data_IF_328086214774
#
_entry.id   IF_328086214774
#
_cell.length_a   1.000
_cell.length_b   1.000
_cell.length_c   1.000
_cell.angle_alpha   90.00
_cell.angle_beta   90.00
_cell.angle_gamma   90.00
#
_symmetry.space_group_name_H-M   'P 1'
#
loop_
_entity.id
_entity.type
_entity.pdbx_description
1 polymer ?
#
# COMPACT_ATOMS: atom_id res chain seq x y z
N UNK A 1 16.73 -1.76 -28.30
CA UNK A 1 16.28 -1.82 -27.42
C UNK A 1 16.98 -2.10 -25.80
N UNK A 2 16.46 -4.11 -25.50
CA UNK A 2 17.48 -4.45 -24.38
C UNK A 2 18.70 -3.65 -23.98
N UNK A 3 19.68 -4.24 -25.54
CA UNK A 3 21.11 -3.74 -25.28
C UNK A 3 21.62 -2.57 -25.05
N UNK A 4 20.81 -1.53 -25.69
CA UNK A 4 20.82 -0.06 -24.94
C UNK A 4 20.16 0.39 -23.58
N UNK A 5 19.16 -0.40 -22.87
CA UNK A 5 19.03 -0.51 -21.63
C UNK A 5 20.05 -0.79 -20.95
N UNK A 6 20.91 -1.78 -21.31
CA UNK A 6 22.02 -2.46 -20.23
C UNK A 6 23.19 -1.51 -20.28
N UNK A 7 23.41 -0.74 -21.59
CA UNK A 7 24.24 0.17 -21.35
C UNK A 7 23.95 1.23 -20.81
N UNK A 8 22.63 1.90 -20.68
CA UNK A 8 22.25 2.97 -19.88
C UNK A 8 22.17 2.36 -18.04
N UNK A 9 22.25 1.10 -17.81
CA UNK A 9 22.10 0.97 -16.51
C UNK A 9 23.87 0.49 -16.40
N UNK A 10 24.82 0.37 -17.13
CA UNK A 10 26.10 0.19 -16.59
C UNK A 10 26.53 1.59 -16.33
N UNK A 11 25.98 2.43 -17.14
CA UNK A 11 26.60 4.26 -16.92
C UNK A 11 25.75 4.54 -15.09
N UNK A 12 24.69 4.31 -15.36
CA UNK A 12 23.99 4.46 -14.17
C UNK A 12 24.78 4.05 -12.91
N UNK A 13 25.43 2.60 -13.04
CA UNK A 13 26.07 1.91 -12.16
C UNK A 13 27.68 2.71 -11.87
N UNK A 14 28.22 2.96 -12.63
CA UNK A 14 29.56 4.05 -12.63
C UNK A 14 29.29 4.92 -11.81
N UNK A 15 28.11 5.96 -12.33
CA UNK A 15 27.78 6.94 -11.50
C UNK A 15 27.53 6.75 -10.28
N UNK A 16 27.12 6.10 -9.74
CA UNK A 16 26.50 5.73 -8.72
C UNK A 16 24.99 5.88 -8.42
N UNK A 17 24.61 6.00 -9.80
CA UNK A 17 23.15 6.32 -9.26
C UNK A 17 22.55 5.18 -9.42
N UNK A 18 23.26 3.99 -9.84
CA UNK A 18 22.07 2.21 -9.78
C UNK A 18 21.61 2.02 -8.31
N UNK A 19 20.21 2.12 -8.18
CA UNK A 19 19.83 1.64 -6.97
C UNK A 19 19.42 0.20 -7.26
N UNK A 20 19.57 -0.42 -5.66
CA UNK A 20 19.65 -1.43 -5.84
C UNK A 20 18.32 -2.19 -4.77
N UNK A 21 17.51 -2.87 -4.69
CA UNK A 21 16.33 -3.57 -4.24
C UNK A 21 17.16 -4.17 -2.87
N UNK A 22 16.48 -3.89 -1.72
CA UNK A 22 17.69 -4.84 -0.41
C UNK A 22 16.72 -6.08 -0.71
N UNK A 23 17.03 -7.58 0.28
CA UNK A 23 16.19 -8.47 -0.02
C UNK A 23 16.29 -8.39 1.47
N UNK A 24 14.57 -8.26 1.90
CA UNK A 24 14.28 -8.76 3.97
C UNK A 24 13.50 -9.69 3.44
N UNK A 25 14.71 -10.42 4.68
CA UNK A 25 14.28 -11.74 5.17
C UNK A 25 13.76 -12.30 6.47
N UNK A 26 12.66 -11.20 7.06
CA UNK A 26 12.55 -10.97 8.04
C UNK A 26 10.98 -10.52 8.35
N UNK A 27 10.24 -10.57 9.01
CA UNK A 27 9.44 -9.50 9.59
C UNK A 27 9.49 -8.35 9.54
N UNK A 28 8.82 -6.80 9.42
CA UNK A 28 9.14 -5.86 10.09
C UNK A 28 9.36 -5.58 11.57
N UNK A 29 10.41 -5.24 11.82
CA UNK A 29 9.88 -4.85 13.38
C UNK A 29 11.62 -3.45 13.21
N UNK A 30 11.75 -2.92 14.76
CA UNK A 30 13.16 -2.26 14.60
C UNK A 30 14.65 -2.84 14.19
N UNK A 31 14.35 -4.60 14.38
CA UNK A 31 15.65 -4.82 14.17
C UNK A 31 15.22 -6.21 12.65
N UNK A 32 15.66 -6.24 11.40
CA UNK A 32 15.32 -6.93 10.56
C UNK A 32 16.58 -7.99 10.00
N UNK A 33 16.38 -8.85 9.05
CA UNK A 33 17.30 -9.24 8.51
C UNK A 33 17.05 -8.83 7.13
N UNK A 34 18.14 -8.00 6.52
CA UNK A 34 18.06 -7.89 4.83
C UNK A 34 19.50 -8.00 4.34
N UNK A 35 19.88 -8.54 3.26
CA UNK A 35 20.87 -9.08 2.78
C UNK A 35 21.85 -10.43 3.68
N UNK A 36 20.32 -10.93 4.30
CA UNK A 36 21.77 -11.92 5.43
C UNK A 36 21.74 -11.45 6.65
N UNK A 37 22.44 -10.09 6.40
CA UNK A 37 22.67 -9.31 7.41
C UNK A 37 21.58 -8.67 8.77
N UNK A 38 21.62 -8.36 10.32
CA UNK A 38 20.65 -8.05 11.11
C UNK A 38 21.45 -7.05 10.93
N UNK A 39 20.26 -6.06 11.22
CA UNK A 39 20.30 -4.64 11.08
C UNK A 39 18.88 -3.83 11.44
N UNK A 40 19.42 -2.84 12.36
CA UNK A 40 19.00 -1.79 13.33
C UNK A 40 18.05 -1.20 12.13
N UNK A 41 16.58 -1.14 11.85
CA UNK A 41 16.25 0.01 10.74
C UNK A 41 15.88 1.50 11.41
N UNK A 42 16.32 2.43 10.63
CA UNK A 42 15.44 3.83 10.60
C UNK A 42 15.02 4.42 9.57
N UNK A 43 14.66 3.36 8.51
CA UNK A 43 13.91 3.63 7.18
C UNK A 43 12.39 3.31 7.38
N UNK A 44 12.05 2.53 8.43
CA UNK A 44 10.81 2.40 8.23
C UNK A 44 9.75 3.73 8.45
N UNK A 45 8.53 3.11 7.95
CA UNK A 45 6.98 3.94 8.44
C UNK A 45 6.35 3.59 9.18
N UNK A 46 6.21 2.47 9.94
CA UNK A 46 5.98 1.92 10.29
C UNK A 46 5.71 2.25 11.78
N UNK A 47 5.34 3.56 12.32
CA UNK A 47 5.72 4.21 13.25
C UNK A 47 5.13 3.72 14.30
N UNK A 48 3.96 2.88 14.31
CA UNK A 48 2.67 2.00 15.10
C UNK A 48 3.08 1.05 15.42
N UNK A 49 4.32 0.32 14.68
CA UNK A 49 4.82 -1.36 15.34
C UNK A 49 3.78 -2.40 14.52
N UNK A 50 3.01 -1.39 13.47
CA UNK A 50 1.63 -2.44 12.93
C UNK A 50 2.21 -3.39 12.22
N UNK A 51 2.74 -3.10 11.39
CA UNK A 51 3.33 -3.92 10.01
C UNK A 51 3.10 -5.78 10.84
N UNK A 52 3.74 -5.89 11.88
CA UNK A 52 3.81 -7.44 12.19
C UNK A 52 3.11 -7.98 14.01
N UNK A 53 1.78 -6.66 13.68
CA UNK A 53 1.23 -6.72 15.29
C UNK A 53 0.43 -8.49 15.11
N UNK A 54 0.37 -9.10 16.16
CA UNK A 54 -0.16 -10.30 15.95
C UNK A 54 -1.66 -10.19 16.09
N UNK A 55 -2.35 -9.51 16.73
CA UNK A 55 -4.00 -9.08 16.64
C UNK A 55 -4.02 -8.74 14.92
N UNK A 56 -3.59 -8.14 14.60
CA UNK A 56 -3.81 -8.16 12.91
C UNK A 56 -3.62 -8.91 12.29
N UNK A 57 -2.47 -9.75 12.33
CA UNK A 57 -2.06 -10.77 11.51
C UNK A 57 -3.89 -12.13 11.53
N UNK A 58 -3.76 -12.03 13.26
CA UNK A 58 -5.14 -13.03 13.51
C UNK A 58 -6.19 -12.38 12.86
N UNK A 59 -6.37 -11.00 12.96
CA UNK A 59 -7.68 -10.68 12.18
C UNK A 59 -7.58 -11.01 10.70
N UNK A 60 -6.76 -11.01 9.78
CA UNK A 60 -6.05 -11.24 8.55
C UNK A 60 -6.56 -12.76 8.01
N UNK A 61 -6.43 -13.52 9.34
CA UNK A 61 -6.44 -14.57 9.18
C UNK A 61 -7.26 -15.31 9.19
N UNK A 62 -8.12 -14.55 10.46
CA UNK A 62 -9.89 -15.11 10.33
C UNK A 62 -10.95 -14.16 8.91
N UNK A 63 -10.48 -13.39 8.77
CA UNK A 63 -10.98 -12.50 7.50
C UNK A 63 -10.94 -13.39 6.17
N UNK A 64 -9.54 -13.85 6.13
CA UNK A 64 -9.67 -14.50 4.66
C UNK A 64 -10.03 -16.44 5.07
N UNK A 65 -10.42 -16.49 6.14
CA UNK A 65 -10.93 -17.79 6.14
C UNK A 65 -12.14 -17.57 5.57
N UNK A 66 -12.73 -16.46 6.13
CA UNK A 66 -14.12 -16.19 6.21
C UNK A 66 -14.51 -15.70 4.82
N UNK A 67 -14.06 -15.09 4.16
CA UNK A 67 -14.35 -14.49 2.79
C UNK A 67 -13.58 -14.63 1.79
N UNK A 68 -12.41 -15.11 1.90
CA UNK A 68 -11.58 -15.72 0.57
C UNK A 68 -10.26 -14.07 0.80
N UNK A 69 -9.45 -13.79 -0.36
CA UNK A 69 -8.38 -13.76 -0.32
C UNK A 69 -8.71 -12.36 -1.44
N UNK A 70 -9.88 -12.19 -2.46
CA UNK A 70 -9.91 -11.76 -3.73
C UNK A 70 -11.35 -11.30 -3.56
N UNK A 71 -11.93 -9.85 -3.98
CA UNK A 71 -13.16 -9.37 -4.22
C UNK A 71 -13.77 -9.90 -5.27
N UNK A 72 -13.13 -10.71 -6.23
CA UNK A 72 -13.33 -11.78 -7.41
C UNK A 72 -14.57 -10.97 -8.77
N UNK A 73 -14.50 -9.56 -8.73
CA UNK A 73 -15.75 -8.68 -8.96
C UNK A 73 -14.99 -6.84 -8.53
N UNK A 74 -15.53 -6.21 -9.26
CA UNK A 74 -15.80 -4.55 -9.29
C UNK A 74 -16.79 -4.38 -8.12
N UNK A 75 -16.37 -3.65 -7.19
CA UNK A 75 -16.96 -2.80 -5.76
C UNK A 75 -18.26 -2.73 -6.24
N UNK A 76 -18.94 -1.97 -7.40
CA UNK A 76 -19.97 -1.91 -8.66
C UNK A 76 -20.82 -3.07 -8.42
N UNK A 77 -20.18 -3.78 -8.85
CA UNK A 77 -20.98 -5.40 -8.92
C UNK A 77 -20.91 -6.44 -8.00
N UNK A 78 -20.18 -7.28 -7.32
CA UNK A 78 -20.17 -8.09 -6.60
C UNK A 78 -18.94 -8.21 -5.68
N UNK A 79 -18.16 -7.57 -5.98
CA UNK A 79 -16.56 -7.33 -5.07
C UNK A 79 -16.73 -6.36 -4.01
N UNK A 80 -17.47 -5.70 -3.59
CA UNK A 80 -17.71 -5.22 -2.14
C UNK A 80 -18.08 -5.74 -1.23
N UNK A 81 -17.24 -6.49 -0.62
CA UNK A 81 -17.35 -7.09 0.78
C UNK A 81 -17.68 -6.35 1.97
N UNK A 82 -18.59 -7.25 3.09
CA UNK A 82 -18.94 -6.86 4.32
C UNK A 82 -18.00 -5.68 4.94
N UNK A 83 -16.66 -6.70 4.98
CA UNK A 83 -15.24 -5.74 5.52
C UNK A 83 -14.98 -4.61 5.32
N UNK A 84 -15.61 -4.60 3.50
CA UNK A 84 -15.22 -3.18 2.89
C UNK A 84 -15.48 -1.96 3.56
N UNK A 85 -16.91 -1.99 3.82
CA UNK A 85 -18.23 -1.15 4.29
C UNK A 85 -18.26 -1.24 5.83
N UNK A 86 -17.75 -2.19 6.40
CA UNK A 86 -17.29 -1.82 8.09
C UNK A 86 -15.75 -1.20 8.19
N UNK A 87 -14.77 -1.08 7.12
CA UNK A 87 -13.78 -0.27 7.19
C UNK A 87 -13.78 1.12 6.86
N UNK A 88 -14.88 1.31 5.86
CA UNK A 88 -15.89 2.61 5.27
C UNK A 88 -16.10 3.21 6.78
N UNK A 89 -17.19 2.55 6.69
CA UNK A 89 -17.93 3.19 8.68
C UNK A 89 -16.73 3.41 9.22
N UNK A 90 -16.34 2.70 9.33
CA UNK A 90 -15.07 3.08 10.94
C UNK A 90 -14.35 3.82 11.28
N UNK A 91 -13.45 4.00 9.63
CA UNK A 91 -12.79 4.99 9.48
C UNK A 91 -13.46 6.55 9.72
N UNK A 92 -14.99 6.55 8.51
CA UNK A 92 -15.78 7.84 8.85
C UNK A 92 -16.10 8.15 10.55
N UNK A 93 -16.43 7.52 11.03
CA UNK A 93 -16.87 7.46 12.20
C UNK A 93 -15.41 7.95 13.21
N UNK A 94 -14.28 7.26 13.30
CA UNK A 94 -12.96 8.04 13.44
C UNK A 94 -12.28 9.38 13.68
N UNK A 95 -12.94 9.63 12.21
CA UNK A 95 -12.56 11.15 11.74
C UNK A 95 -13.73 12.05 12.46
N UNK A 96 -14.66 12.12 12.64
CA UNK A 96 -15.96 12.56 12.88
C UNK A 96 -16.86 12.89 11.37
N UNK A 97 -16.75 12.30 9.72
CA UNK A 97 -17.34 12.63 9.10
C UNK A 97 -18.50 11.64 8.79
N UNK A 98 -19.43 11.90 8.18
CA UNK A 98 -21.11 11.33 7.59
C UNK A 98 -20.37 9.91 6.71
N UNK A 99 -19.55 9.72 5.89
CA UNK A 99 -19.28 8.25 5.20
C UNK A 99 -17.69 8.47 4.73
N UNK A 100 -17.31 7.77 4.50
CA UNK A 100 -15.66 7.19 4.05
C UNK A 100 -16.07 6.44 2.71
N UNK A 101 -15.17 6.25 1.76
CA UNK A 101 -14.80 5.60 0.67
C UNK A 101 -13.70 5.05 0.67
N UNK A 102 -13.14 3.75 0.21
CA UNK A 102 -12.34 3.00 0.18
C UNK A 102 -11.34 2.91 -0.93
N UNK A 103 -10.58 3.17 -1.16
CA UNK A 103 -9.56 2.78 -2.37
C UNK A 103 -8.35 1.73 -2.48
N UNK A 104 -7.93 1.49 -3.16
CA UNK A 104 -7.00 0.38 -3.16
C UNK A 104 -5.55 1.01 -3.02
N UNK A 105 -5.62 2.42 -3.54
CA UNK A 105 -4.27 3.44 -3.33
C UNK A 105 -4.74 4.69 -3.28
N UNK A 106 -3.60 5.31 -2.64
CA UNK A 106 -4.03 6.88 -2.07
C UNK A 106 -3.72 7.33 -3.83
N UNK A 107 -3.21 6.48 -4.36
CA UNK A 107 -3.24 7.55 -6.09
C UNK A 107 -4.23 7.89 -6.58
N UNK A 108 -5.39 6.26 -6.71
CA UNK A 108 -6.33 6.44 -7.11
C UNK A 108 -7.75 6.51 -6.23
N UNK A 109 -7.15 7.29 -5.15
CA UNK A 109 -8.05 8.33 -4.31
C UNK A 109 -8.27 9.60 -4.86
N UNK A 110 -6.83 9.98 -4.93
CA UNK A 110 -6.55 11.84 -5.09
C UNK A 110 -6.77 11.72 -6.87
N UNK A 111 -6.64 10.48 -7.65
CA UNK A 111 -7.22 10.70 -9.34
C UNK A 111 -9.07 10.66 -9.13
N UNK A 112 -9.87 9.67 -8.46
CA UNK A 112 -10.76 10.04 -8.24
C UNK A 112 -11.51 11.12 -7.70
N UNK A 113 -10.91 11.68 -6.67
CA UNK A 113 -11.61 12.92 -6.14
C UNK A 113 -11.60 14.23 -7.34
N UNK A 114 -10.31 14.34 -7.84
CA UNK A 114 -10.43 15.16 -9.13
C UNK A 114 -10.80 14.98 -9.56
N UNK A 115 -11.48 13.80 -10.72
CA UNK A 115 -12.29 13.40 -11.26
C UNK A 115 -13.60 13.55 -11.01
N UNK A 116 -13.91 13.56 -9.67
CA UNK A 116 -15.51 13.49 -9.85
C UNK A 116 -15.70 14.71 -9.05
N UNK A 117 -15.10 15.71 -8.79
CA UNK A 117 -15.41 17.05 -7.79
C UNK A 117 -15.12 17.78 -9.33
N UNK A 118 -14.04 17.60 -10.02
CA UNK A 118 -13.17 19.24 -11.02
C UNK A 118 -14.38 18.83 -12.22
N UNK A 119 -14.63 20.01 -12.91
CA UNK A 119 -15.00 19.93 -14.33
C UNK A 119 -14.05 20.56 -15.41
N UNK A 120 -14.24 20.34 -16.46
CA UNK A 120 -12.83 21.41 -17.55
C UNK A 120 -13.18 22.67 -17.25
N UNK A 121 -13.93 23.65 -16.67
CA UNK A 121 -13.34 24.70 -16.11
C UNK A 121 -13.15 25.22 -14.87
N UNK A 122 -12.71 24.23 -13.76
CA UNK A 122 -12.45 24.33 -12.91
C UNK A 122 -10.69 24.70 -12.78
N UNK A 123 -10.00 25.01 -12.38
CA UNK A 123 -8.56 25.27 -11.91
C UNK A 123 -8.11 24.71 -10.22
N UNK A 124 -6.76 23.59 -10.09
CA UNK A 124 -6.60 23.29 -9.14
C UNK A 124 -5.19 24.06 -8.94
N UNK A 125 -5.06 23.96 -7.72
CA UNK A 125 -3.83 24.96 -7.08
C UNK A 125 -2.94 24.49 -6.34
#
# INVERSE_FOLDING_TARGET
MIEQLKVELAERAQAGLKRKRRLLQSPQSAYLVADGQRLLSFASNDYLGLANHPELISALQTAAKEAGVGGGASHLITGHHQFHHDAEQALACFVGLPAGLLFSTGYMANMGVVAALLGRNDAIF
#
